data_IF_646304082772
#
_entry.id   IF_646304082772
#
_cell.length_a   1.000
_cell.length_b   1.000
_cell.length_c   1.000
_cell.angle_alpha   90.00
_cell.angle_beta   90.00
_cell.angle_gamma   90.00
#
_symmetry.space_group_name_H-M   'P 1'
#
loop_
_entity.id
_entity.type
_entity.pdbx_description
1 polymer ?
#
# COMPACT_ATOMS: atom_id res chain seq x y z
N UNK A 1 8.91 26.30 -12.39
CA UNK A 1 9.75 27.11 -13.86
C UNK A 1 11.26 26.19 -13.76
N UNK A 2 11.56 25.28 -14.94
CA UNK A 2 12.62 24.77 -14.22
C UNK A 2 13.66 25.67 -14.48
N UNK A 3 14.50 25.54 -13.36
CA UNK A 3 15.76 26.68 -12.53
C UNK A 3 16.92 26.45 -14.14
N UNK A 4 17.35 25.62 -14.96
CA UNK A 4 18.26 25.42 -16.22
C UNK A 4 17.34 26.37 -16.99
N UNK A 5 16.29 25.88 -17.56
CA UNK A 5 15.74 26.28 -19.05
C UNK A 5 14.95 27.42 -18.89
N UNK A 6 14.64 27.93 -17.55
CA UNK A 6 13.73 29.12 -17.76
C UNK A 6 12.36 29.14 -18.18
N UNK A 7 11.62 27.50 -18.87
CA UNK A 7 10.64 27.66 -19.66
C UNK A 7 9.74 26.42 -19.18
N UNK A 8 8.37 26.22 -19.02
CA UNK A 8 7.66 25.12 -18.56
C UNK A 8 7.72 23.78 -19.31
N UNK A 9 8.03 22.73 -19.15
CA UNK A 9 8.06 21.77 -20.00
C UNK A 9 6.56 20.86 -19.92
N UNK A 10 6.20 20.21 -21.30
CA UNK A 10 5.02 19.20 -20.75
C UNK A 10 5.70 18.47 -20.95
N UNK A 11 6.27 17.39 -20.03
CA UNK A 11 6.52 16.00 -19.47
C UNK A 11 5.61 14.95 -19.18
N UNK A 12 5.06 15.57 -18.35
CA UNK A 12 3.82 14.13 -17.55
C UNK A 12 2.19 14.49 -18.84
N UNK A 13 2.43 13.02 -18.88
CA UNK A 13 1.28 12.52 -19.78
C UNK A 13 -0.04 11.41 -19.24
N UNK A 14 -1.24 11.62 -19.33
CA UNK A 14 -1.92 10.67 -19.29
C UNK A 14 -2.29 9.94 -20.28
N UNK A 15 -2.22 8.71 -20.68
CA UNK A 15 -2.14 8.19 -22.02
C UNK A 15 -3.63 7.02 -21.84
N UNK A 16 -4.26 7.33 -22.68
CA UNK A 16 -5.72 6.64 -22.64
C UNK A 16 -5.64 6.07 -23.90
N UNK A 17 -6.63 4.81 -23.99
CA UNK A 17 -6.99 4.21 -25.38
C UNK A 17 -8.06 4.94 -26.63
N UNK A 18 -7.85 4.79 -27.41
CA UNK A 18 -8.85 5.36 -28.64
C UNK A 18 -10.54 5.70 -27.93
N UNK A 19 -10.66 4.15 -27.70
CA UNK A 19 -12.25 3.73 -27.50
C UNK A 19 -12.64 4.10 -26.06
N UNK A 20 -11.95 4.21 -25.01
CA UNK A 20 -11.86 5.12 -23.87
C UNK A 20 -11.85 6.36 -23.64
N UNK A 21 -12.35 7.61 -24.59
CA UNK A 21 -11.92 8.41 -24.64
C UNK A 21 -13.19 9.13 -24.19
N UNK A 22 -14.13 8.77 -24.47
CA UNK A 22 -16.04 8.96 -23.39
C UNK A 22 -16.08 8.85 -22.20
N UNK A 23 -15.07 8.48 -21.57
CA UNK A 23 -15.09 7.92 -20.22
C UNK A 23 -13.94 8.96 -19.33
N UNK A 24 -13.32 9.77 -20.35
CA UNK A 24 -12.46 10.95 -19.53
C UNK A 24 -13.46 12.17 -19.00
N UNK A 25 -14.06 12.71 -17.39
CA UNK A 25 -14.89 13.82 -17.44
C UNK A 25 -13.99 15.15 -17.52
N UNK A 26 -12.65 14.77 -16.49
CA UNK A 26 -11.62 16.13 -16.36
C UNK A 26 -10.65 15.90 -16.25
N UNK A 27 -9.59 16.49 -17.37
CA UNK A 27 -7.92 16.45 -16.90
C UNK A 27 -7.42 18.10 -16.42
N UNK A 28 -6.96 17.85 -15.56
CA UNK A 28 -6.07 19.25 -14.96
C UNK A 28 -4.77 19.04 -14.51
N UNK A 29 -3.62 20.19 -14.89
CA UNK A 29 -2.81 20.15 -13.76
C UNK A 29 -2.68 20.86 -12.56
N UNK A 30 -2.46 20.76 -11.11
CA UNK A 30 -2.50 21.35 -10.52
C UNK A 30 -0.92 22.63 -10.04
N UNK A 31 -1.24 23.20 -9.48
CA UNK A 31 -0.09 24.26 -9.64
C UNK A 31 0.39 24.56 -8.21
N UNK A 32 0.23 24.14 -6.95
CA UNK A 32 0.15 23.98 -5.83
C UNK A 32 0.15 23.26 -5.13
N UNK A 33 0.16 21.94 -5.47
CA UNK A 33 0.30 20.77 -4.43
C UNK A 33 1.87 21.16 -4.32
N UNK A 34 1.90 21.08 -3.11
CA UNK A 34 3.46 20.92 -2.19
C UNK A 34 3.70 19.27 -2.66
N UNK A 35 4.25 18.82 -3.84
CA UNK A 35 4.91 17.95 -4.02
C UNK A 35 6.42 18.59 -3.89
N UNK A 36 7.42 17.29 -3.38
CA UNK A 36 8.77 17.83 -3.15
C UNK A 36 9.65 17.90 -4.38
N UNK A 37 8.71 17.81 -5.51
CA UNK A 37 8.90 17.91 -7.16
C UNK A 37 9.31 18.84 -7.94
N UNK A 38 10.25 19.25 -8.85
CA UNK A 38 9.97 20.31 -9.63
C UNK A 38 8.68 20.63 -10.87
N UNK A 39 8.20 18.78 -10.72
CA UNK A 39 6.95 18.49 -11.72
C UNK A 39 5.90 19.34 -10.75
N UNK A 40 4.46 19.09 -11.95
CA UNK A 40 3.42 19.74 -10.88
C UNK A 40 2.15 17.87 -11.57
N UNK A 41 1.62 18.14 -10.30
CA UNK A 41 0.61 16.83 -10.15
C UNK A 41 -0.48 17.10 -11.23
N UNK A 42 -0.51 16.01 -11.92
CA UNK A 42 -1.18 16.08 -13.29
C UNK A 42 -2.76 14.84 -12.71
N UNK A 43 -3.64 15.19 -12.84
CA UNK A 43 -4.83 14.50 -12.27
C UNK A 43 -6.11 14.64 -13.72
N UNK A 44 -6.72 12.80 -13.61
CA UNK A 44 -7.24 13.04 -14.68
C UNK A 44 -8.84 12.10 -14.03
N UNK A 45 -9.72 12.79 -14.25
CA UNK A 45 -11.08 11.71 -13.57
C UNK A 45 -11.55 11.38 -14.60
N UNK A 46 -12.26 10.46 -14.02
CA UNK A 46 -12.20 9.30 -15.37
C UNK A 46 -13.97 8.35 -14.88
N UNK A 47 -14.41 7.94 -15.81
CA UNK A 47 -15.09 6.97 -15.01
C UNK A 47 -14.88 5.18 -15.53
N UNK A 48 -14.79 4.82 -14.40
CA UNK A 48 -14.22 3.06 -14.77
C UNK A 48 -15.14 1.86 -14.49
N UNK A 49 -15.86 1.26 -15.92
CA UNK A 49 -16.16 0.42 -16.04
C UNK A 49 -15.58 -0.99 -15.52
N UNK A 50 -15.60 -1.33 -14.14
CA UNK A 50 -14.71 -2.47 -13.91
C UNK A 50 -15.82 -3.67 -13.38
N UNK A 51 -15.99 -4.46 -14.61
CA UNK A 51 -16.97 -5.64 -14.54
C UNK A 51 -16.02 -6.66 -13.58
N UNK A 52 -17.06 -7.09 -12.39
CA UNK A 52 -16.66 -8.17 -11.42
C UNK A 52 -16.08 -9.40 -12.21
N UNK A 53 -15.03 -9.67 -12.31
CA UNK A 53 -14.74 -10.69 -12.80
C UNK A 53 -14.67 -11.89 -11.72
N UNK A 54 -15.62 -12.14 -11.08
CA UNK A 54 -15.89 -13.01 -10.37
C UNK A 54 -15.75 -14.64 -10.55
N UNK A 55 -14.01 -15.04 -10.60
CA UNK A 55 -13.87 -16.59 -11.34
C UNK A 55 -14.40 -17.41 -10.16
N UNK A 56 -15.33 -18.63 -10.09
CA UNK A 56 -15.55 -19.24 -9.14
C UNK A 56 -14.63 -19.45 -7.89
N UNK A 57 -13.34 -19.98 -8.50
CA UNK A 57 -12.58 -20.20 -7.63
C UNK A 57 -12.32 -18.93 -6.27
N UNK A 58 -12.30 -17.74 -6.82
CA UNK A 58 -12.08 -16.73 -6.22
C UNK A 58 -13.18 -16.56 -4.98
N UNK A 59 -14.25 -16.89 -5.38
CA UNK A 59 -15.49 -17.00 -4.90
C UNK A 59 -15.28 -18.03 -3.67
N UNK A 60 -14.76 -19.58 -4.06
CA UNK A 60 -14.89 -20.15 -3.01
C UNK A 60 -13.33 -20.36 -2.02
N UNK A 61 -12.82 -19.45 -2.71
CA UNK A 61 -11.90 -19.45 -1.92
C UNK A 61 -11.93 -18.20 -0.94
N UNK A 62 -12.50 -17.28 -1.21
CA UNK A 62 -13.56 -16.18 -0.05
C UNK A 62 -13.71 -17.29 0.88
N UNK A 63 -14.60 -17.41 0.75
CA UNK A 63 -15.72 -18.70 1.74
C UNK A 63 -15.21 -19.13 2.85
N UNK A 64 -13.84 -19.91 1.82
CA UNK A 64 -13.14 -21.12 3.00
C UNK A 64 -11.88 -19.84 3.80
N UNK A 65 -11.32 -18.86 3.10
CA UNK A 65 -10.75 -17.88 4.52
C UNK A 65 -11.57 -17.49 5.50
N UNK A 66 -12.68 -17.15 4.91
CA UNK A 66 -13.84 -16.46 6.40
C UNK A 66 -13.67 -17.53 7.49
N UNK A 67 -14.47 -19.29 6.88
CA UNK A 67 -14.69 -19.94 7.78
C UNK A 67 -13.89 -20.32 8.74
N UNK A 68 -12.57 -20.38 8.12
CA UNK A 68 -10.90 -20.65 8.60
C UNK A 68 -10.44 -19.11 9.81
N UNK A 69 -10.67 -18.21 9.50
CA UNK A 69 -10.87 -17.32 9.90
C UNK A 69 -11.38 -17.14 11.29
N UNK A 70 -13.20 -17.23 11.01
CA UNK A 70 -13.97 -17.21 12.70
C UNK A 70 -13.39 -18.53 13.44
N UNK A 71 -12.67 -19.83 13.09
CA UNK A 71 -12.26 -20.54 13.63
C UNK A 71 -11.09 -20.79 14.20
N UNK A 72 -10.19 -19.82 13.65
CA UNK A 72 -8.88 -19.66 14.54
C UNK A 72 -8.99 -17.75 14.99
N UNK A 73 -9.65 -17.21 14.91
CA UNK A 73 -9.84 -16.18 15.86
C UNK A 73 -10.73 -15.72 16.96
N UNK A 74 -10.13 -16.14 18.04
CA UNK A 74 -10.79 -16.06 19.67
C UNK A 74 -9.98 -14.91 20.70
N UNK A 75 -11.12 -13.76 20.18
CA UNK A 75 -10.29 -12.53 20.52
C UNK A 75 -10.70 -12.97 22.11
N UNK A 76 -9.14 -12.70 22.92
CA UNK A 76 -8.55 -12.37 23.91
C UNK A 76 -9.22 -10.86 24.49
N UNK A 77 -10.60 -10.69 25.28
CA UNK A 77 -10.88 -9.16 25.11
C UNK A 77 -10.29 -8.05 26.14
N UNK A 78 -9.05 -9.42 26.84
CA UNK A 78 -8.07 -8.64 27.85
C UNK A 78 -7.12 -7.99 27.59
N UNK A 79 -6.72 -8.75 26.07
CA UNK A 79 -4.78 -7.52 25.71
C UNK A 79 -4.97 -6.27 24.86
N UNK A 80 -3.75 -5.63 24.99
CA UNK A 80 -3.80 -4.65 24.43
C UNK A 80 -3.54 -4.87 23.07
N UNK A 81 -3.78 -3.69 22.07
CA UNK A 81 -4.19 -3.07 21.27
C UNK A 81 -3.03 -3.58 19.87
N UNK A 82 -1.54 -3.92 20.22
CA UNK A 82 -0.74 -4.28 20.11
C UNK A 82 -0.39 -5.72 19.71
N UNK A 83 -0.62 -6.53 20.39
CA UNK A 83 -0.41 -7.79 20.67
C UNK A 83 -1.68 -8.76 19.77
N UNK A 84 -3.18 -7.90 20.00
CA UNK A 84 -4.16 -8.42 18.92
C UNK A 84 -3.86 -8.14 17.48
N UNK A 85 -3.37 -6.86 17.28
CA UNK A 85 -3.00 -6.79 15.99
C UNK A 85 -2.73 -7.49 15.51
N UNK A 86 -0.99 -8.30 15.59
CA UNK A 86 -0.15 -9.28 15.41
C UNK A 86 -0.68 -10.47 15.26
N UNK A 87 -1.46 -11.04 16.31
CA UNK A 87 -2.22 -11.59 16.33
C UNK A 87 -3.27 -12.29 14.96
N UNK A 88 -4.37 -11.22 14.97
CA UNK A 88 -5.00 -11.13 13.73
C UNK A 88 -4.18 -11.15 12.15
N UNK A 89 -3.21 -10.35 12.30
CA UNK A 89 -2.03 -10.24 11.03
C UNK A 89 -1.65 -11.79 11.06
N UNK A 90 -1.01 -12.30 11.97
CA UNK A 90 -0.41 -13.70 11.61
C UNK A 90 -1.44 -14.60 11.18
N UNK A 91 -2.89 -14.54 11.58
CA UNK A 91 -3.93 -15.43 11.57
C UNK A 91 -4.19 -14.90 10.04
N UNK A 92 -4.67 -14.03 9.64
CA UNK A 92 -4.72 -13.93 8.11
C UNK A 92 -3.76 -14.41 7.04
N UNK A 93 -2.53 -14.15 7.34
CA UNK A 93 -1.42 -13.89 6.72
C UNK A 93 -1.21 -15.79 6.33
N UNK A 94 -1.57 -16.36 7.32
CA UNK A 94 -1.28 -17.93 7.69
C UNK A 94 -2.62 -18.87 6.62
N UNK A 95 -4.10 -18.32 6.77
CA UNK A 95 -4.88 -18.59 6.18
C UNK A 95 -4.67 -18.16 4.74
N UNK A 96 -4.61 -17.02 4.44
CA UNK A 96 -4.39 -17.13 2.99
C UNK A 96 -3.48 -17.92 2.26
N UNK A 97 -2.22 -18.22 3.16
CA UNK A 97 -1.32 -18.87 2.35
C UNK A 97 -1.49 -20.36 2.55
N UNK A 98 -2.39 -20.76 3.00
CA UNK A 98 -2.80 -22.30 3.31
C UNK A 98 -3.99 -22.51 2.51
N UNK A 99 -5.24 -21.21 2.15
CA UNK A 99 -6.11 -21.42 1.04
C UNK A 99 -5.45 -20.86 -0.31
N UNK A 100 -5.01 -19.81 -0.24
CA UNK A 100 -4.48 -19.62 -1.80
C UNK A 100 -2.98 -19.98 -2.52
N UNK A 101 -2.13 -20.79 -1.89
CA UNK A 101 -0.92 -21.25 -1.72
C UNK A 101 -0.27 -19.54 -2.07
N UNK A 102 1.33 -20.27 -1.55
CA UNK A 102 2.21 -19.07 -2.96
C UNK A 102 1.93 -19.47 -4.38
N UNK A 103 1.91 -17.75 -4.62
CA UNK A 103 1.80 -17.73 -6.46
C UNK A 103 3.47 -17.90 -6.70
N UNK A 104 3.30 -19.56 -7.29
CA UNK A 104 4.37 -19.91 -8.33
C UNK A 104 4.00 -19.03 -10.04
N UNK A 105 5.27 -17.29 -9.34
CA UNK A 105 5.59 -16.99 -10.68
C UNK A 105 6.65 -17.57 -11.24
N UNK A 106 6.72 -18.23 -12.93
CA UNK A 106 7.33 -18.68 -13.62
C UNK A 106 8.60 -17.37 -13.86
N UNK A 107 8.50 -16.67 -13.16
CA UNK A 107 9.73 -15.35 -13.18
C UNK A 107 9.69 -14.87 -11.92
N UNK A 108 10.90 -15.18 -11.20
CA UNK A 108 11.14 -14.54 -10.09
C UNK A 108 11.23 -13.66 -10.43
N UNK A 109 10.66 -12.29 -9.68
CA UNK A 109 10.40 -10.98 -9.78
C UNK A 109 11.79 -10.47 -8.92
N UNK A 110 12.53 -9.25 -9.07
CA UNK A 110 13.31 -9.07 -8.24
C UNK A 110 13.21 -8.93 -6.98
N UNK A 111 11.78 -8.35 -6.53
CA UNK A 111 11.27 -8.34 -5.10
C UNK A 111 11.23 -9.51 -4.81
N UNK A 112 11.04 -11.01 -4.83
CA UNK A 112 10.84 -12.66 -4.67
C UNK A 112 12.32 -12.39 -4.29
N UNK A 113 13.25 -12.48 -4.99
CA UNK A 113 14.98 -12.44 -4.79
C UNK A 113 15.60 -11.86 -3.79
N UNK A 114 15.23 -10.82 -3.79
CA UNK A 114 15.84 -9.76 -2.23
C UNK A 114 14.48 -9.61 -1.58
N UNK A 115 13.51 -10.39 -0.70
CA UNK A 115 12.39 -10.60 -0.12
C UNK A 115 12.59 -10.45 1.54
N UNK A 116 14.38 -11.31 1.50
CA UNK A 116 14.87 -11.19 2.79
C UNK A 116 15.56 -10.02 3.42
N UNK A 117 16.21 -9.44 2.42
CA UNK A 117 16.86 -8.51 2.68
C UNK A 117 16.29 -7.39 2.90
N UNK A 118 15.25 -6.95 1.86
CA UNK A 118 13.96 -5.87 1.88
C UNK A 118 13.41 -5.84 3.56
N UNK A 119 13.03 -7.06 3.91
CA UNK A 119 12.23 -7.48 5.05
C UNK A 119 13.42 -7.22 6.32
N UNK A 120 14.86 -7.59 6.05
CA UNK A 120 15.66 -7.04 7.45
C UNK A 120 15.75 -5.50 7.44
N UNK A 121 15.92 -4.77 5.92
CA UNK A 121 16.16 -3.12 5.96
C UNK A 121 14.89 -2.50 7.06
N UNK A 122 13.86 -3.05 6.32
CA UNK A 122 12.38 -3.00 6.76
C UNK A 122 12.46 -3.05 7.89
N UNK A 123 12.99 -3.73 8.94
CA UNK A 123 12.75 -4.58 10.54
C UNK A 123 13.81 -3.26 11.02
N UNK A 124 14.82 -2.96 10.65
CA UNK A 124 15.83 -2.18 11.14
C UNK A 124 15.30 -0.38 11.03
N UNK A 125 14.39 -0.03 10.02
CA UNK A 125 14.68 1.34 9.58
C UNK A 125 12.87 1.20 10.68
N UNK A 126 12.26 0.13 10.95
CA UNK A 126 11.02 0.18 11.90
C UNK A 126 11.65 0.30 13.34
N UNK A 127 12.90 0.14 13.63
CA UNK A 127 13.30 -0.17 14.77
C UNK A 127 14.27 1.37 15.20
N UNK A 128 14.76 2.16 14.63
CA UNK A 128 15.34 3.33 14.39
C UNK A 128 14.18 4.32 14.55
N UNK A 129 13.65 4.10 13.40
CA UNK A 129 12.20 5.15 13.69
C UNK A 129 11.20 4.93 15.24
N UNK A 130 11.51 3.77 15.84
CA UNK A 130 10.53 3.62 17.08
C UNK A 130 11.39 4.57 18.31
N UNK A 131 12.66 4.04 18.25
CA UNK A 131 13.65 4.90 18.81
C UNK A 131 13.93 6.50 18.67
N UNK A 132 13.23 6.95 17.68
CA UNK A 132 13.41 8.08 17.18
C UNK A 132 12.30 9.10 17.67
N UNK A 133 11.03 7.94 17.91
CA UNK A 133 9.78 9.06 18.24
C UNK A 133 9.60 8.90 19.94
N UNK A 134 10.52 7.29 20.41
CA UNK A 134 10.32 7.75 21.81
C UNK A 134 11.33 8.78 22.57
N UNK A 135 12.51 8.95 21.44
CA UNK A 135 13.30 10.22 22.21
C UNK A 135 12.79 11.68 21.92
N UNK A 136 11.99 12.00 21.03
CA UNK A 136 11.43 13.09 20.49
C UNK A 136 10.30 13.01 21.93
N UNK A 137 9.30 12.39 21.77
CA UNK A 137 8.38 12.15 23.15
C UNK A 137 9.03 12.43 24.41
N UNK A 138 9.97 12.01 24.87
CA UNK A 138 11.17 12.47 25.62
C UNK A 138 11.72 13.75 25.77
N UNK A 139 12.16 14.18 24.84
CA UNK A 139 12.35 15.45 24.91
C UNK A 139 11.20 16.52 24.88
N UNK A 140 10.11 16.42 24.19
CA UNK A 140 9.23 17.12 24.34
C UNK A 140 8.40 17.05 25.88
N UNK A 141 8.53 16.11 26.52
CA UNK A 141 8.18 15.84 28.08
C UNK A 141 8.70 17.01 29.01
N UNK A 142 10.33 16.87 29.00
CA UNK A 142 11.31 17.18 29.22
C UNK A 142 11.27 18.96 29.25
N UNK A 143 10.72 19.43 27.92
CA UNK A 143 10.72 20.86 27.71
C UNK A 143 9.59 21.69 28.21
N UNK A 144 8.53 20.79 28.65
CA UNK A 144 7.38 20.63 30.23
C UNK A 144 7.40 20.80 31.48
N UNK A 145 8.13 20.81 31.85
CA UNK A 145 9.32 21.32 33.53
C UNK A 145 10.03 21.52 33.48
#
# INVERSE_FOLDING_TARGET
MHPQSRCWHLLDDILLRRRDREDVLVTKAIRDADDRTDHRLVISQMRLRLQPRRSPQEAAASNQITEKLENLYVPDNNSTLEPRYYQLRNVIHSTALEVLGRARRQNQDWFEDNDDDISKLLAEKNGLHKAYMNLRTDATKAAFF
#
